data_IF_050814705191
#
_entry.id   IF_050814705191
#
_cell.length_a   1.000
_cell.length_b   1.000
_cell.length_c   1.000
_cell.angle_alpha   90.00
_cell.angle_beta   90.00
_cell.angle_gamma   90.00
#
_symmetry.space_group_name_H-M   'P 1'
#
loop_
_entity.id
_entity.type
_entity.pdbx_description
1 polymer ?
#
# COMPACT_ATOMS: atom_id res chain seq x y z
N UNK A 1 -20.23 28.50 -18.21
CA UNK A 1 -19.77 29.08 -17.19
C UNK A 1 -20.27 27.91 -16.13
N UNK A 2 -19.33 27.07 -15.60
CA UNK A 2 -19.11 25.63 -15.11
C UNK A 2 -19.15 26.19 -13.39
N UNK A 3 -19.91 25.63 -12.57
CA UNK A 3 -20.18 26.12 -11.00
C UNK A 3 -19.04 25.67 -10.40
N UNK A 4 -17.97 26.75 -9.99
CA UNK A 4 -17.22 26.50 -8.92
C UNK A 4 -17.52 25.68 -7.97
N UNK A 5 -17.14 24.34 -7.44
CA UNK A 5 -18.01 24.04 -6.59
C UNK A 5 -17.13 24.17 -4.93
N UNK A 6 -17.30 25.57 -4.31
CA UNK A 6 -16.56 25.74 -3.36
C UNK A 6 -16.19 24.63 -2.61
N UNK A 7 -14.56 23.99 -2.12
CA UNK A 7 -14.46 22.94 -1.69
C UNK A 7 -14.29 23.68 -0.28
N UNK A 8 -15.56 23.54 0.47
CA UNK A 8 -15.12 24.02 2.02
C UNK A 8 -14.05 22.93 3.03
N UNK A 9 -13.05 23.91 3.50
CA UNK A 9 -12.16 23.01 4.19
C UNK A 9 -11.47 23.91 5.47
N UNK A 10 -10.70 23.37 6.00
CA UNK A 10 -10.24 24.25 7.19
C UNK A 10 -8.65 23.87 7.03
N UNK A 11 -7.82 23.39 5.72
CA UNK A 11 -6.65 23.46 5.18
C UNK A 11 -5.90 24.96 5.08
N UNK A 12 -4.72 24.75 5.32
CA UNK A 12 -3.73 26.12 5.74
C UNK A 12 -3.39 26.36 4.14
N UNK A 13 -4.13 26.32 2.91
CA UNK A 13 -3.56 25.58 2.07
C UNK A 13 -4.92 25.48 0.99
N UNK A 14 -4.48 25.90 -0.21
CA UNK A 14 -6.09 25.51 -1.23
C UNK A 14 -5.47 23.90 -1.88
N UNK A 15 -6.67 22.98 -1.31
CA UNK A 15 -6.30 21.63 -1.32
C UNK A 15 -6.98 21.39 -2.92
N UNK A 16 -7.63 22.29 -3.58
CA UNK A 16 -7.62 22.44 -5.35
C UNK A 16 -6.51 22.60 -6.06
N UNK A 17 -5.36 23.66 -4.86
CA UNK A 17 -4.29 23.78 -5.97
C UNK A 17 -4.38 24.76 -7.45
N UNK A 18 -5.28 25.13 -7.49
CA UNK A 18 -5.90 26.15 -8.61
C UNK A 18 -6.63 25.52 -9.39
N UNK A 19 -7.15 24.63 -9.35
CA UNK A 19 -8.18 23.68 -9.91
C UNK A 19 -9.51 24.02 -9.66
N UNK A 20 -10.34 24.16 -10.76
CA UNK A 20 -11.90 24.64 -10.57
C UNK A 20 -12.66 23.90 -10.80
N UNK A 21 -12.28 22.95 -11.36
CA UNK A 21 -13.32 21.56 -11.68
C UNK A 21 -12.58 20.38 -11.32
N UNK A 22 -12.98 18.89 -11.00
CA UNK A 22 -13.08 17.84 -10.88
C UNK A 22 -12.04 17.26 -12.29
N UNK A 23 -12.19 17.40 -13.36
CA UNK A 23 -12.29 17.17 -14.60
C UNK A 23 -10.63 18.06 -15.30
N UNK A 24 -9.98 19.09 -14.14
CA UNK A 24 -9.11 19.70 -14.31
C UNK A 24 -7.71 18.98 -13.58
N UNK A 25 -8.35 18.34 -12.14
CA UNK A 25 -7.20 17.30 -11.73
C UNK A 25 -7.16 16.16 -12.29
N UNK A 26 -7.87 15.37 -12.97
CA UNK A 26 -7.67 14.53 -14.21
C UNK A 26 -6.81 14.50 -15.72
N UNK A 27 -6.47 16.14 -15.34
CA UNK A 27 -5.35 16.23 -16.58
C UNK A 27 -4.44 16.45 -15.95
N UNK A 28 -3.83 16.52 -15.08
CA UNK A 28 -2.40 16.69 -14.33
C UNK A 28 -1.94 15.42 -14.71
N UNK A 29 -0.34 15.64 -15.59
CA UNK A 29 0.34 14.74 -15.96
C UNK A 29 1.13 14.13 -14.84
N UNK A 30 1.84 12.76 -14.68
CA UNK A 30 2.58 12.65 -13.92
C UNK A 30 4.15 13.10 -14.13
N UNK A 31 4.89 14.11 -13.62
CA UNK A 31 6.27 14.39 -13.77
C UNK A 31 6.59 13.51 -14.45
N UNK A 32 8.14 13.86 -15.29
CA UNK A 32 8.78 13.38 -16.27
C UNK A 32 9.36 12.30 -15.59
N UNK A 33 9.44 10.96 -15.59
CA UNK A 33 10.42 10.06 -15.14
C UNK A 33 12.02 10.23 -14.86
N UNK A 34 12.50 9.80 -13.87
CA UNK A 34 14.18 9.70 -13.92
C UNK A 34 14.69 8.70 -14.88
N UNK A 35 15.84 9.22 -15.41
CA UNK A 35 16.58 8.62 -16.57
C UNK A 35 16.54 6.65 -16.36
N UNK A 36 17.01 6.47 -15.05
CA UNK A 36 17.36 5.52 -14.55
C UNK A 36 15.94 4.40 -13.65
N UNK A 37 14.80 5.09 -13.85
CA UNK A 37 13.80 4.60 -13.20
C UNK A 37 13.37 3.13 -13.13
N UNK A 38 13.56 2.58 -14.16
CA UNK A 38 13.54 1.15 -14.76
C UNK A 38 14.67 0.09 -13.92
N UNK A 39 15.71 0.83 -14.00
CA UNK A 39 17.18 -0.17 -13.80
C UNK A 39 16.88 0.06 -12.23
N UNK A 40 16.91 1.16 -11.69
CA UNK A 40 16.18 1.45 -9.97
C UNK A 40 15.10 0.31 -9.88
N UNK A 41 14.48 0.15 -10.28
CA UNK A 41 13.17 -0.62 -9.93
C UNK A 41 13.44 -2.36 -9.96
N UNK A 42 14.29 -2.45 -11.24
CA UNK A 42 14.68 -3.63 -11.19
C UNK A 42 16.05 -4.23 -10.68
N UNK A 43 16.60 -3.44 -10.12
CA UNK A 43 17.62 -3.56 -9.03
C UNK A 43 17.07 -4.02 -7.63
N UNK A 44 16.30 -3.00 -6.83
CA UNK A 44 15.34 -3.33 -6.05
C UNK A 44 15.02 -4.33 -5.59
N UNK A 45 14.11 -4.96 -6.84
CA UNK A 45 13.49 -6.27 -7.04
C UNK A 45 14.05 -7.40 -6.72
N UNK A 46 15.45 -7.21 -7.17
CA UNK A 46 16.69 -8.30 -7.44
C UNK A 46 17.31 -8.45 -6.06
N UNK A 47 17.37 -7.54 -5.62
CA UNK A 47 17.84 -7.17 -4.27
C UNK A 47 16.90 -7.82 -3.12
N UNK A 48 15.51 -7.14 -3.12
CA UNK A 48 14.52 -8.21 -2.30
C UNK A 48 14.08 -9.45 -2.52
N UNK A 49 14.12 -9.92 -3.66
CA UNK A 49 14.13 -11.41 -4.20
C UNK A 49 15.24 -12.72 -3.40
N UNK A 50 16.45 -11.59 -3.15
CA UNK A 50 17.56 -12.57 -2.48
C UNK A 50 17.46 -12.61 -1.23
N UNK A 51 16.75 -12.05 -0.39
CA UNK A 51 16.41 -12.13 1.26
C UNK A 51 15.39 -13.09 1.25
N UNK A 52 15.58 -14.26 1.80
CA UNK A 52 15.15 -15.16 3.27
C UNK A 52 13.75 -14.10 3.51
N UNK A 53 12.71 -14.63 3.17
CA UNK A 53 11.99 -13.65 4.65
C UNK A 53 11.50 -14.16 5.82
N UNK A 54 11.73 -15.31 6.36
CA UNK A 54 11.63 -16.46 7.31
C UNK A 54 10.50 -15.91 8.36
N UNK A 55 9.48 -15.89 7.80
CA UNK A 55 8.11 -15.05 8.55
C UNK A 55 8.06 -16.00 9.61
N UNK A 56 7.63 -15.31 10.41
CA UNK A 56 6.99 -15.87 11.78
C UNK A 56 5.50 -15.72 12.52
N UNK A 57 4.50 -16.45 12.03
CA UNK A 57 3.26 -16.48 12.43
C UNK A 57 3.06 -16.31 13.98
N UNK A 58 2.26 -15.10 14.91
CA UNK A 58 2.08 -14.86 16.22
C UNK A 58 1.02 -15.89 16.27
N UNK A 59 0.79 -15.66 17.70
CA UNK A 59 -0.27 -16.50 18.14
C UNK A 59 -1.68 -15.82 17.58
N UNK A 60 -2.88 -15.97 17.63
CA UNK A 60 -4.43 -15.32 17.37
C UNK A 60 -4.93 -14.13 18.20
N UNK A 61 -4.23 -12.92 17.37
CA UNK A 61 -4.79 -12.15 18.09
C UNK A 61 -6.49 -11.63 18.07
N UNK A 62 -7.33 -12.53 17.00
CA UNK A 62 -8.59 -11.75 16.92
C UNK A 62 -8.66 -13.09 16.30
N UNK A 63 -10.81 -13.35 16.70
CA UNK A 63 -11.33 -14.19 15.41
C UNK A 63 -12.73 -13.59 15.33
N UNK A 64 -12.96 -13.09 14.04
CA UNK A 64 -13.94 -12.60 13.60
C UNK A 64 -14.37 -13.01 11.72
N UNK A 65 -15.74 -13.02 11.84
CA UNK A 65 -16.46 -13.12 10.63
C UNK A 65 -15.85 -14.62 10.03
N UNK A 66 -15.20 -15.49 10.52
CA UNK A 66 -14.95 -16.32 10.05
C UNK A 66 -13.29 -16.90 9.78
N UNK A 67 -12.86 -15.02 10.43
CA UNK A 67 -11.25 -15.38 10.08
C UNK A 67 -10.74 -15.73 11.63
N UNK A 68 -9.29 -16.33 11.80
CA UNK A 68 -8.21 -16.32 12.62
C UNK A 68 -7.37 -14.80 12.24
N UNK A 69 -7.09 -13.79 12.73
CA UNK A 69 -6.02 -12.64 12.66
C UNK A 69 -4.80 -13.01 13.23
N UNK A 70 -3.76 -13.51 13.01
CA UNK A 70 -2.40 -13.56 13.66
C UNK A 70 -1.63 -12.01 13.10
N UNK A 71 -0.36 -12.00 14.09
CA UNK A 71 0.74 -10.92 13.66
C UNK A 71 1.33 -11.68 12.91
N UNK A 72 2.48 -11.43 11.93
CA UNK A 72 2.88 -11.78 11.28
C UNK A 72 4.37 -10.67 10.94
N UNK A 73 5.26 -11.31 11.43
CA UNK A 73 6.52 -10.60 10.83
C UNK A 73 7.55 -11.07 10.22
N UNK A 74 8.38 -10.44 8.89
CA UNK A 74 9.05 -11.04 7.91
C UNK A 74 10.34 -10.21 7.50
N UNK A 75 11.47 -10.62 7.53
CA UNK A 75 12.32 -9.87 7.39
C UNK A 75 12.60 -9.28 5.86
N UNK A 76 13.03 -8.20 5.62
CA UNK A 76 12.94 -7.18 4.64
C UNK A 76 14.44 -6.90 4.18
N UNK A 77 14.79 -6.17 3.08
CA UNK A 77 15.80 -5.63 2.64
C UNK A 77 17.18 -5.26 3.95
N UNK A 78 18.06 -5.53 4.06
CA UNK A 78 18.86 -5.23 4.85
C UNK A 78 18.77 -5.50 6.29
N UNK A 79 17.78 -6.40 6.27
CA UNK A 79 17.56 -7.95 7.64
C UNK A 79 16.19 -6.85 8.66
N UNK A 80 15.86 -5.84 7.44
CA UNK A 80 15.05 -5.14 8.50
C UNK A 80 14.04 -5.52 9.15
N UNK A 81 13.47 -6.04 10.34
CA UNK A 81 12.19 -6.76 11.14
C UNK A 81 10.52 -5.82 10.43
N UNK A 82 9.88 -6.57 9.69
CA UNK A 82 9.06 -5.77 9.60
C UNK A 82 7.25 -6.46 10.03
N UNK A 83 6.61 -6.09 10.26
CA UNK A 83 5.26 -6.83 10.92
C UNK A 83 4.09 -6.35 9.83
N UNK A 84 3.22 -7.33 10.16
CA UNK A 84 1.67 -6.99 9.79
C UNK A 84 0.53 -7.62 10.28
N UNK A 85 -0.53 -8.25 9.62
CA UNK A 85 -1.72 -8.72 10.00
C UNK A 85 -1.37 -9.70 8.37
N UNK A 86 -1.95 -11.14 9.31
CA UNK A 86 -2.74 -12.17 8.58
C UNK A 86 -3.46 -12.84 8.95
N UNK A 87 -4.76 -12.48 7.86
CA UNK A 87 -5.90 -13.48 8.07
C UNK A 87 -6.34 -14.44 7.54
N UNK A 88 -6.53 -15.98 8.71
CA UNK A 88 -6.91 -16.92 8.04
C UNK A 88 -7.24 -17.22 8.16
N UNK A 89 -8.60 -18.39 6.68
CA UNK A 89 -10.01 -18.91 7.46
C UNK A 89 -10.22 -19.59 8.75
N UNK A 90 -10.84 -19.23 9.55
CA UNK A 90 -10.95 -20.50 10.88
C UNK A 90 -11.58 -21.74 10.74
N UNK A 91 -11.89 -22.32 9.42
CA UNK A 91 -11.64 -23.37 9.33
C UNK A 91 -12.04 -23.41 7.89
N UNK A 92 -11.71 -24.72 7.69
CA UNK A 92 -11.25 -25.52 6.03
C UNK A 92 -9.77 -24.51 5.48
N UNK A 93 -9.33 -25.36 4.79
CA UNK A 93 -8.11 -24.78 3.28
C UNK A 93 -8.12 -23.35 3.39
N UNK A 94 -7.16 -22.85 2.92
CA UNK A 94 -7.09 -21.39 2.24
C UNK A 94 -7.00 -22.28 1.19
N UNK A 95 -7.88 -21.40 0.02
CA UNK A 95 -8.03 -21.54 -1.15
C UNK A 95 -7.57 -20.25 -2.06
N UNK A 96 -7.47 -18.94 -1.55
CA UNK A 96 -7.40 -17.62 -2.05
C UNK A 96 -6.10 -16.98 -1.15
N UNK A 97 -5.26 -16.21 -1.82
CA UNK A 97 -4.98 -15.07 -1.08
C UNK A 97 -4.75 -13.81 -2.02
N UNK A 98 -5.03 -12.86 -0.84
CA UNK A 98 -4.75 -11.14 -1.25
C UNK A 98 -4.13 -10.47 -0.52
N UNK A 99 -3.45 -9.51 -0.91
CA UNK A 99 -3.26 -8.57 -0.27
C UNK A 99 -3.63 -6.76 -0.45
N UNK A 100 -4.07 -6.16 0.77
CA UNK A 100 -4.36 -5.09 1.22
C UNK A 100 -3.90 -4.21 1.58
#
# INVERSE_FOLDING_TARGET
MASSVALSHDFPFDPAYGYDAPDALLSVPAPPAPDDFDAFWRERYARARAVDPRPVLGPVEEERDGLRVHGVAFTSVGGVRLGGWLALPAEGPVRYGFVV
#
